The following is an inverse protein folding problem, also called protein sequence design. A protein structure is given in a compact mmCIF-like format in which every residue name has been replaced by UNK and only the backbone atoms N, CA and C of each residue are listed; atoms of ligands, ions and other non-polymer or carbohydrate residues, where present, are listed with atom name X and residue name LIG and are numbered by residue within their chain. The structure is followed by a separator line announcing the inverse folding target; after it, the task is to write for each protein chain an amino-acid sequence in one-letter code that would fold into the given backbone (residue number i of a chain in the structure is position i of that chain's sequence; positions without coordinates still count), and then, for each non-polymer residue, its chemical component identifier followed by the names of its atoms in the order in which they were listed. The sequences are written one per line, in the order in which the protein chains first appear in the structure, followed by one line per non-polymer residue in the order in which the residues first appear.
data_IF_888437220716
#
_entry.id   IF_888437220716
#
_cell.length_a   1.000
_cell.length_b   1.000
_cell.length_c   1.000
_cell.angle_alpha   90.00
_cell.angle_beta   90.00
_cell.angle_gamma   90.00
#
_symmetry.space_group_name_H-M   'P 1'
#
loop_
_entity.id
_entity.type
_entity.pdbx_description
1 polymer ?
#
# COMPACT_ATOMS: atom_id res chain seq x y z
N UNK A 1 -59.66 -8.13 -4.49
CA UNK A 1 -58.58 -9.17 -3.73
C UNK A 1 -57.53 -9.35 -5.05
N UNK A 2 -56.50 -8.54 -5.02
CA UNK A 2 -55.40 -9.24 -4.02
C UNK A 2 -53.88 -8.61 -5.19
N UNK A 3 -52.95 -8.11 -5.35
CA UNK A 3 -51.65 -7.85 -4.13
C UNK A 3 -50.65 -7.35 -4.91
N UNK A 4 -50.28 -5.86 -4.16
CA UNK A 4 -48.50 -6.03 -4.65
C UNK A 4 -47.78 -6.62 -5.70
N UNK A 5 -47.02 -5.73 -6.44
CA UNK A 5 -45.82 -4.45 -6.19
C UNK A 5 -45.60 -4.10 -7.63
N UNK A 6 -45.27 -2.73 -7.73
CA UNK A 6 -43.88 -2.32 -8.34
C UNK A 6 -42.55 -3.03 -8.53
N UNK A 7 -42.02 -3.19 -9.86
CA UNK A 7 -40.49 -3.19 -9.58
C UNK A 7 -39.99 -1.66 -10.19
N UNK A 8 -39.01 -1.20 -8.73
CA UNK A 8 -38.32 -0.11 -8.98
C UNK A 8 -37.18 -0.18 -10.42
N UNK A 9 -37.68 0.96 -10.96
CA UNK A 9 -36.62 1.90 -11.68
C UNK A 9 -35.34 2.17 -11.50
N UNK A 10 -34.59 1.16 -11.31
CA UNK A 10 -33.18 1.36 -11.22
C UNK A 10 -32.44 1.50 -12.78
N UNK A 11 -31.80 2.12 -13.36
CA UNK A 11 -31.33 2.63 -15.00
C UNK A 11 -29.84 1.43 -14.93
N UNK A 12 -30.36 0.79 -15.83
CA UNK A 12 -29.34 -0.18 -16.52
C UNK A 12 -28.21 0.49 -16.73
N UNK A 13 -26.89 1.11 -16.62
CA UNK A 13 -25.75 1.18 -17.59
C UNK A 13 -25.51 0.32 -18.00
N UNK A 14 -24.98 0.29 -19.53
CA UNK A 14 -24.29 -0.95 -20.25
C UNK A 14 -22.90 -1.23 -19.53
N UNK A 15 -23.44 -2.79 -19.32
CA UNK A 15 -21.83 -3.43 -19.89
C UNK A 15 -21.09 -2.85 -21.29
N UNK A 16 -19.68 -2.84 -20.86
CA UNK A 16 -18.95 -2.20 -22.10
C UNK A 16 -17.82 -3.61 -21.30
N UNK A 17 -17.77 -4.46 -22.27
CA UNK A 17 -16.69 -5.64 -22.08
C UNK A 17 -15.94 -5.22 -22.24
N UNK A 18 -14.43 -5.51 -21.20
CA UNK A 18 -12.83 -5.48 -21.88
C UNK A 18 -12.13 -6.88 -21.08
N UNK A 19 -12.02 -7.73 -21.68
CA UNK A 19 -11.43 -8.70 -21.26
C UNK A 19 -9.71 -8.26 -21.17
N UNK A 20 -9.58 -8.00 -19.71
CA UNK A 20 -8.37 -7.54 -19.57
C UNK A 20 -8.30 -7.27 -17.69
N UNK A 21 -8.63 -8.29 -16.98
CA UNK A 21 -8.83 -7.75 -15.58
C UNK A 21 -7.17 -7.17 -14.91
N UNK A 22 -6.68 -6.47 -15.26
CA UNK A 22 -5.56 -5.42 -14.78
C UNK A 22 -5.69 -5.81 -13.42
N UNK A 23 -5.00 -6.77 -12.71
CA UNK A 23 -4.86 -6.36 -11.53
C UNK A 23 -3.35 -5.47 -11.65
N UNK A 24 -3.63 -4.46 -11.53
CA UNK A 24 -2.87 -3.06 -10.92
C UNK A 24 -2.82 -3.40 -9.63
N UNK A 25 -1.96 -4.28 -8.84
CA UNK A 25 -1.85 -4.38 -7.48
C UNK A 25 -1.61 -3.07 -6.74
N UNK A 26 -2.44 -1.62 -6.43
CA UNK A 26 -2.12 -0.91 -5.96
C UNK A 26 -1.37 -0.83 -4.33
N UNK A 27 -0.74 -1.67 -4.50
CA UNK A 27 0.53 -2.07 -3.43
C UNK A 27 1.94 -1.06 -3.31
N UNK A 28 1.75 -0.59 -4.79
CA UNK A 28 2.89 0.42 -5.63
C UNK A 28 2.70 1.80 -4.83
N UNK A 29 3.93 2.12 -4.37
CA UNK A 29 3.68 3.70 -3.48
C UNK A 29 4.71 4.32 -2.91
N UNK A 30 5.79 4.25 -3.35
CA UNK A 30 6.74 5.34 -2.95
C UNK A 30 8.13 4.91 -1.77
N UNK A 31 7.72 3.25 -2.27
CA UNK A 31 9.51 2.96 -1.88
C UNK A 31 10.67 3.76 -2.16
N UNK A 32 11.33 3.73 -1.37
CA UNK A 32 12.68 4.89 -1.91
C UNK A 32 13.99 3.72 -2.86
N UNK A 33 13.10 2.62 -2.97
CA UNK A 33 14.22 1.56 -3.67
C UNK A 33 12.81 1.22 -4.39
N UNK A 34 13.43 1.15 -6.02
CA UNK A 34 12.13 0.85 -7.01
C UNK A 34 12.11 -0.45 -7.49
N UNK A 35 13.24 -1.18 -6.86
CA UNK A 35 12.94 -2.63 -7.42
C UNK A 35 12.43 -3.41 -6.17
N UNK A 36 12.34 -2.86 -4.80
CA UNK A 36 10.90 -3.17 -3.57
C UNK A 36 10.31 -2.64 -3.97
N UNK A 37 9.62 -1.72 -4.40
CA UNK A 37 8.13 -1.31 -5.16
C UNK A 37 7.61 -2.42 -6.24
N UNK A 38 8.29 -2.88 -6.89
CA UNK A 38 8.45 -3.47 -7.97
C UNK A 38 7.53 -5.35 -7.40
N UNK A 39 8.58 -5.33 -6.51
CA UNK A 39 8.54 -6.72 -6.07
C UNK A 39 7.27 -6.77 -4.91
N UNK A 40 6.89 -5.62 -4.32
CA UNK A 40 5.86 -5.84 -3.09
C UNK A 40 4.48 -6.20 -3.32
N UNK A 41 4.25 -6.64 -4.17
CA UNK A 41 2.99 -7.37 -4.16
C UNK A 41 3.44 -9.08 -3.90
N UNK A 42 4.43 -9.68 -4.96
CA UNK A 42 4.57 -10.52 -4.96
C UNK A 42 5.46 -10.77 -2.93
N UNK A 43 6.47 -9.70 -2.76
CA UNK A 43 6.88 -9.68 -0.79
C UNK A 43 5.00 -10.22 -0.06
N UNK A 44 4.70 -8.80 -0.19
CA UNK A 44 3.01 -9.13 0.36
C UNK A 44 2.33 -10.72 0.10
N UNK A 45 2.08 -10.58 -1.11
CA UNK A 45 1.79 -12.75 -1.04
C UNK A 45 2.36 -13.22 -0.26
N UNK A 46 3.68 -13.65 -0.40
CA UNK A 46 4.77 -14.15 0.38
C UNK A 46 3.90 -14.05 1.92
N UNK A 47 4.51 -13.05 2.19
CA UNK A 47 4.25 -12.45 4.21
C UNK A 47 2.23 -13.03 4.19
N UNK A 48 1.98 -12.88 3.74
CA UNK A 48 0.12 -13.44 3.62
C UNK A 48 -0.04 -15.07 3.79
N UNK A 49 0.78 -15.67 2.80
CA UNK A 49 0.94 -16.71 2.90
C UNK A 49 1.20 -17.67 3.81
N UNK A 50 2.52 -17.28 4.45
CA UNK A 50 3.05 -17.81 5.75
C UNK A 50 1.97 -17.81 6.68
N UNK A 51 0.98 -16.95 6.65
CA UNK A 51 -0.33 -16.87 7.87
C UNK A 51 -1.40 -18.44 7.77
N UNK A 52 -1.28 -18.25 6.55
CA UNK A 52 -2.75 -19.11 6.04
C UNK A 52 -2.49 -20.57 5.84
N UNK A 53 -2.01 -21.26 7.11
CA UNK A 53 -1.83 -22.32 7.94
C UNK A 53 -2.58 -23.46 7.98
N UNK A 54 -3.73 -23.31 6.54
CA UNK A 54 -4.55 -24.40 6.82
C UNK A 54 -5.73 -24.42 5.51
N UNK A 55 -5.26 -23.18 4.51
CA UNK A 55 -6.36 -23.22 3.40
C UNK A 55 -5.87 -23.90 2.31
N UNK A 56 -6.85 -24.83 1.04
CA UNK A 56 -5.80 -24.74 0.22
C UNK A 56 -5.52 -23.99 -0.45
N UNK A 57 -4.38 -23.75 -1.37
CA UNK A 57 -3.77 -22.70 -2.07
C UNK A 57 -4.35 -22.91 -3.64
N UNK A 58 -4.80 -21.35 -4.16
CA UNK A 58 -5.47 -21.14 -5.08
C UNK A 58 -4.88 -21.94 -6.26
N UNK A 59 -5.48 -22.59 -7.24
CA UNK A 59 -4.83 -23.56 -8.51
C UNK A 59 -3.82 -22.88 -9.35
N UNK A 60 -4.60 -21.98 -9.72
CA UNK A 60 -3.68 -21.06 -10.55
C UNK A 60 -2.89 -19.90 -9.79
N UNK A 61 -2.09 -20.28 -8.42
CA UNK A 61 -0.96 -19.52 -7.84
C UNK A 61 0.01 -19.04 -8.43
N UNK A 62 0.61 -20.38 -9.18
CA UNK A 62 2.18 -20.82 -9.60
C UNK A 62 1.88 -19.62 -11.03
N UNK A 63 1.03 -20.31 -11.71
CA UNK A 63 0.98 -19.15 -13.15
C UNK A 63 0.80 -17.42 -12.88
N UNK A 64 0.05 -17.29 -11.65
CA UNK A 64 -0.18 -15.82 -11.48
C UNK A 64 1.00 -15.23 -11.12
N UNK A 65 2.17 -16.31 -9.85
CA UNK A 65 3.55 -15.42 -10.08
C UNK A 65 4.03 -15.60 -10.93
N UNK A 66 4.03 -16.24 -11.99
CA UNK A 66 5.14 -16.53 -13.24
C UNK A 66 4.97 -14.89 -14.31
N UNK A 67 3.53 -14.41 -14.03
CA UNK A 67 2.89 -13.32 -14.47
C UNK A 67 3.22 -12.27 -14.27
N UNK A 68 3.50 -12.26 -12.61
CA UNK A 68 3.60 -11.18 -11.89
C UNK A 68 5.55 -10.70 -11.94
N UNK A 69 6.12 -12.12 -11.61
CA UNK A 69 7.47 -11.77 -11.86
C UNK A 69 7.82 -11.13 -13.40
N UNK A 70 7.23 -12.41 -14.66
CA UNK A 70 7.72 -11.14 -15.83
C UNK A 70 7.05 -9.38 -15.71
N UNK A 71 6.29 -9.12 -15.42
CA UNK A 71 4.89 -7.70 -15.24
C UNK A 71 6.27 -6.99 -14.29
N UNK A 72 7.15 -7.57 -13.32
CA UNK A 72 8.12 -6.77 -12.72
C UNK A 72 9.45 -6.74 -13.63
N UNK A 73 9.79 -7.64 -14.35
CA UNK A 73 10.95 -7.76 -15.25
C UNK A 73 10.54 -6.41 -15.93
N UNK A 74 9.36 -6.73 -16.64
CA UNK A 74 9.23 -5.47 -17.43
C UNK A 74 9.28 -4.54 -17.28
N UNK A 75 8.69 -3.53 -16.30
CA UNK A 75 8.67 -2.26 -15.14
C UNK A 75 10.09 -2.20 -14.42
N UNK A 76 10.77 -2.82 -14.50
CA UNK A 76 12.74 -2.50 -14.40
C UNK A 76 13.39 -2.27 -15.71
N UNK A 77 13.15 -2.95 -16.96
CA UNK A 77 13.44 -2.42 -17.86
C UNK A 77 12.80 -1.28 -18.46
N UNK A 78 11.69 -0.89 -18.24
CA UNK A 78 10.89 0.17 -18.32
C UNK A 78 11.67 1.18 -17.72
N UNK A 79 12.15 0.99 -16.01
CA UNK A 79 12.70 2.19 -15.56
C UNK A 79 14.12 2.09 -16.04
N UNK A 80 14.91 1.68 -16.70
CA UNK A 80 16.14 1.94 -17.49
C UNK A 80 17.39 1.11 -16.63
N UNK A 81 16.73 -0.21 -16.13
CA UNK A 81 17.94 -1.57 -15.24
C UNK A 81 18.23 -1.86 -15.63
N UNK A 82 19.81 -2.03 -15.70
CA UNK A 82 20.68 -3.15 -16.53
C UNK A 82 20.37 -4.48 -16.76
N UNK A 83 20.29 -5.28 -17.73
CA UNK A 83 19.59 -6.71 -18.34
C UNK A 83 20.12 -7.44 -17.04
N UNK A 84 21.39 -7.41 -16.89
CA UNK A 84 22.30 -8.56 -16.01
C UNK A 84 21.72 -7.82 -14.59
N UNK A 85 21.23 -6.91 -14.08
CA UNK A 85 20.61 -6.57 -12.71
C UNK A 85 19.28 -7.00 -12.83
N UNK A 86 18.57 -6.87 -13.71
CA UNK A 86 17.38 -7.64 -13.32
C UNK A 86 17.12 -8.92 -13.94
N UNK A 87 18.16 -9.38 -14.45
CA UNK A 87 18.27 -11.35 -14.34
C UNK A 87 18.57 -11.35 -12.90
N UNK A 88 20.15 -10.61 -12.12
CA UNK A 88 20.41 -11.37 -11.04
C UNK A 88 19.41 -10.83 -10.17
N UNK A 89 18.56 -9.74 -10.40
CA UNK A 89 17.12 -9.46 -9.06
C UNK A 89 16.22 -10.72 -9.05
N UNK A 90 15.77 -11.33 -10.34
CA UNK A 90 14.73 -12.02 -10.85
C UNK A 90 15.04 -13.68 -10.72
N UNK A 91 16.93 -13.61 -10.00
CA UNK A 91 17.13 -14.73 -9.70
C UNK A 91 17.06 -14.64 -7.87
N UNK A 92 17.09 -13.84 -7.39
CA UNK A 92 16.93 -13.41 -5.84
C UNK A 92 15.28 -13.72 -5.63
N UNK A 93 14.63 -12.87 -6.19
CA UNK A 93 13.42 -13.40 -6.15
C UNK A 93 12.67 -14.32 -6.14
N UNK A 94 13.05 -15.02 -7.30
CA UNK A 94 12.28 -16.90 -7.85
C UNK A 94 12.93 -17.36 -6.31
N UNK A 95 14.23 -17.38 -6.35
CA UNK A 95 15.42 -18.08 -5.04
C UNK A 95 13.88 -17.78 -3.59
N UNK A 96 14.09 -16.66 -3.17
CA UNK A 96 13.25 -16.37 -1.86
C UNK A 96 12.09 -16.70 -1.55
N UNK A 97 11.35 -16.73 -2.93
CA UNK A 97 9.41 -17.20 -3.00
C UNK A 97 10.22 -18.84 -3.00
N UNK A 98 10.63 -19.48 -4.18
CA UNK A 98 10.60 -20.97 -3.77
C UNK A 98 11.03 -21.23 -2.22
N UNK A 99 12.06 -20.64 -1.56
CA UNK A 99 12.41 -20.73 -0.25
C UNK A 99 11.31 -21.04 1.03
N UNK A 100 10.56 -19.59 0.21
CA UNK A 100 9.31 -19.40 1.18
C UNK A 100 8.05 -20.50 1.19
N UNK A 101 8.37 -20.73 -0.03
CA UNK A 101 6.98 -21.81 -0.56
C UNK A 101 6.95 -23.10 0.38
N UNK A 102 8.19 -23.76 -0.02
CA UNK A 102 8.87 -25.14 0.77
C UNK A 102 8.83 -25.10 2.26
N UNK A 103 9.57 -24.04 3.15
CA UNK A 103 9.22 -23.81 4.36
C UNK A 103 7.83 -23.52 4.68
N UNK A 104 6.65 -22.94 4.00
CA UNK A 104 5.34 -23.05 4.41
C UNK A 104 4.05 -23.95 3.87
N UNK A 105 4.64 -24.98 3.51
CA UNK A 105 4.04 -26.31 3.16
C UNK A 105 2.84 -26.03 1.79
N UNK A 106 3.51 -25.09 1.19
CA UNK A 106 2.92 -24.74 -0.15
C UNK A 106 3.26 -26.24 -1.24
N UNK A 107 4.44 -27.39 -0.86
CA UNK A 107 4.58 -28.23 -1.45
C UNK A 107 3.73 -29.60 -1.30
N UNK A 108 2.42 -29.28 -0.40
CA UNK A 108 1.85 -30.43 -0.29
C UNK A 108 0.67 -31.16 -1.20
N UNK A 109 0.54 -30.15 -2.33
CA UNK A 109 -0.74 -30.36 -3.26
C UNK A 109 -0.36 -29.89 -4.60
N UNK A 110 0.73 -29.18 -4.56
CA UNK A 110 0.83 -27.54 -5.69
C UNK A 110 1.40 -27.93 -6.78
N UNK A 111 1.32 -27.06 -8.07
CA UNK A 111 2.71 -27.20 -9.15
C UNK A 111 4.03 -27.04 -8.80
N UNK A 112 4.13 -26.15 -7.45
CA UNK A 112 5.70 -25.94 -7.03
C UNK A 112 6.11 -26.94 -6.68
N UNK A 113 5.57 -28.07 -6.57
CA UNK A 113 6.43 -29.42 -6.50
C UNK A 113 7.32 -29.96 -7.60
N UNK A 114 5.97 -29.51 -8.73
CA UNK A 114 6.85 -30.62 -10.17
C UNK A 114 7.34 -29.11 -10.71
N UNK A 115 7.61 -27.76 -10.49
CA UNK A 115 8.52 -27.13 -10.95
C UNK A 115 8.54 -26.11 -10.50
N UNK A 116 9.59 -25.01 -9.54
CA UNK A 116 9.81 -24.11 -8.76
C UNK A 116 10.16 -22.99 -9.54
N UNK A 117 10.08 -21.72 -9.06
CA UNK A 117 9.87 -20.02 -9.68
C UNK A 117 11.34 -20.75 -10.62
N UNK A 118 12.59 -20.63 -9.35
CA UNK A 118 14.35 -20.78 -9.78
C UNK A 118 14.42 -21.84 -11.21
N UNK A 119 13.82 -22.88 -11.62
CA UNK A 119 13.54 -24.07 -12.09
C UNK A 119 13.13 -23.20 -13.57
N UNK A 120 11.96 -22.32 -13.71
CA UNK A 120 11.29 -22.56 -14.17
C UNK A 120 11.50 -21.32 -15.48
N UNK A 121 12.44 -20.26 -14.67
CA UNK A 121 12.91 -19.02 -15.08
C UNK A 121 14.31 -19.43 -15.21
N UNK A 122 15.54 -19.61 -14.74
CA UNK A 122 16.71 -20.12 -14.79
C UNK A 122 17.56 -21.48 -14.73
N UNK A 123 16.47 -22.08 -15.07
CA UNK A 123 16.85 -23.38 -15.26
C UNK A 123 17.81 -24.03 -14.19
N UNK A 124 17.15 -23.89 -13.11
CA UNK A 124 17.98 -23.79 -11.69
C UNK A 124 17.32 -24.41 -10.46
N UNK A 125 17.78 -25.56 -10.04
CA UNK A 125 17.13 -26.02 -8.95
C UNK A 125 17.82 -25.92 -7.60
N UNK A 126 18.90 -25.27 -7.66
CA UNK A 126 19.14 -24.96 -6.15
C UNK A 126 19.87 -23.49 -6.21
N UNK A 127 19.05 -22.79 -5.79
CA UNK A 127 19.35 -21.41 -5.87
C UNK A 127 20.26 -21.01 -4.37
N UNK A 128 19.87 -21.61 -3.73
CA UNK A 128 19.88 -21.11 -2.33
C UNK A 128 21.48 -20.89 -1.57
N UNK A 129 22.59 -21.16 -1.95
CA UNK A 129 24.11 -21.29 -2.27
C UNK A 129 24.84 -20.08 -3.20
N UNK A 130 24.16 -20.01 -4.41
CA UNK A 130 23.99 -18.85 -5.50
C UNK A 130 23.57 -17.45 -5.34
N UNK A 131 22.77 -17.28 -4.31
CA UNK A 131 22.44 -15.99 -4.00
C UNK A 131 23.72 -16.00 -2.88
N UNK A 132 24.05 -16.22 -2.37
CA UNK A 132 25.63 -15.53 -1.57
C UNK A 132 26.95 -15.27 -2.21
N UNK A 133 26.76 -16.14 -3.62
CA UNK A 133 27.95 -16.03 -4.40
C UNK A 133 27.58 -14.83 -4.93
N UNK A 134 26.82 -14.56 -5.35
CA UNK A 134 26.08 -13.60 -5.99
C UNK A 134 25.86 -11.79 -4.83
N UNK A 135 26.10 -11.79 -3.90
CA UNK A 135 26.02 -11.20 -2.78
C UNK A 135 27.55 -10.62 -2.85
N UNK A 136 28.27 -11.75 -2.53
CA UNK A 136 29.75 -11.33 -3.00
C UNK A 136 30.22 -10.64 -4.16
N UNK A 137 29.64 -10.54 -4.99
CA UNK A 137 30.27 -10.05 -6.29
C UNK A 137 29.40 -8.38 -6.41
N UNK A 138 28.29 -8.63 -5.84
CA UNK A 138 27.63 -6.95 -5.60
C UNK A 138 27.97 -5.92 -5.25
N UNK A 139 28.45 -6.76 -3.72
CA UNK A 139 29.09 -5.41 -2.31
C UNK A 139 30.33 -5.31 -3.15
N UNK A 140 31.04 -5.72 -4.26
CA UNK A 140 32.36 -4.94 -4.33
C UNK A 140 32.15 -3.57 -5.06
N UNK A 141 30.62 -3.50 -6.17
CA UNK A 141 30.37 -2.29 -6.60
C UNK A 141 28.80 -1.66 -5.86
N UNK A 142 28.90 -1.38 -4.55
CA UNK A 142 27.79 -1.25 -3.91
C UNK A 142 27.07 -0.03 -4.38
N UNK A 143 27.54 0.95 -4.78
CA UNK A 143 26.92 2.18 -5.30
C UNK A 143 26.31 1.69 -6.31
N UNK A 144 26.68 0.89 -7.32
CA UNK A 144 25.84 1.10 -8.98
C UNK A 144 24.68 -0.59 -8.33
N UNK A 145 24.86 -1.80 -7.42
CA UNK A 145 23.68 -2.29 -6.69
C UNK A 145 23.35 -1.68 -5.79
N UNK A 146 23.15 -0.67 -5.44
CA UNK A 146 22.23 -0.56 -4.13
C UNK A 146 21.21 -1.28 -3.95
N UNK A 147 20.43 -0.67 -4.76
CA UNK A 147 18.95 -1.51 -4.88
C UNK A 147 18.63 -2.64 -4.76
N UNK A 148 19.55 -3.64 -5.46
CA UNK A 148 19.36 -4.80 -5.79
C UNK A 148 20.13 -5.70 -4.30
N UNK A 149 21.18 -4.43 -3.30
CA UNK A 149 21.77 -5.17 -2.06
C UNK A 149 20.88 -5.01 -0.78
N UNK A 150 19.73 -3.88 -1.32
CA UNK A 150 18.52 -3.58 -0.13
C UNK A 150 17.50 -4.34 -0.14
N UNK A 151 16.89 -5.03 -1.75
CA UNK A 151 16.61 -5.82 -1.90
C UNK A 151 16.91 -7.03 -1.17
N UNK A 152 17.80 -7.57 -1.69
CA UNK A 152 18.73 -9.28 -0.60
C UNK A 152 18.52 -8.81 0.82
N UNK A 153 18.76 -7.46 1.02
CA UNK A 153 18.87 -7.14 2.83
C UNK A 153 17.42 -7.39 3.40
N UNK A 154 16.35 -6.85 2.88
CA UNK A 154 15.28 -7.07 2.73
C UNK A 154 14.67 -8.95 3.03
N UNK A 155 15.23 -9.44 1.94
CA UNK A 155 14.80 -10.70 2.08
C UNK A 155 15.49 -11.58 3.00
N UNK A 156 16.64 -11.46 3.59
CA UNK A 156 17.18 -11.98 4.57
C UNK A 156 16.47 -11.56 5.86
N UNK A 157 15.86 -10.09 5.92
CA UNK A 157 15.08 -9.12 7.40
C UNK A 157 13.76 -10.37 7.04
N UNK A 158 13.04 -10.41 5.88
CA UNK A 158 12.12 -11.60 5.80
C UNK A 158 12.09 -12.94 6.17
N UNK A 159 13.33 -13.72 6.83
CA UNK A 159 13.68 -14.51 7.06
C UNK A 159 14.47 -16.09 5.55
N UNK A 160 14.32 -15.23 4.43
CA UNK A 160 15.41 -16.10 3.71
C UNK A 160 16.73 -16.63 4.49
N UNK A 161 16.96 -17.63 4.01
CA UNK A 161 18.16 -18.38 4.50
C UNK A 161 19.46 -18.91 3.77
N UNK A 162 18.90 -19.49 2.61
CA UNK A 162 19.40 -20.39 1.64
C UNK A 162 20.38 -21.31 2.23
N UNK A 163 21.46 -21.66 1.81
CA UNK A 163 22.32 -22.84 2.43
C UNK A 163 22.57 -22.69 4.21
N UNK A 164 21.79 -21.97 4.52
CA UNK A 164 22.28 -21.71 6.47
C UNK A 164 20.95 -21.98 6.80
N UNK A 165 19.64 -22.65 6.08
CA UNK A 165 18.80 -23.31 6.85
C UNK A 165 18.96 -24.27 7.60
N UNK A 166 19.64 -24.80 6.94
CA UNK A 166 20.31 -26.86 7.87
C UNK A 166 21.03 -26.59 9.08
N UNK A 167 22.12 -25.82 9.63
CA UNK A 167 22.93 -26.05 10.62
C UNK A 167 22.73 -25.01 11.73
N UNK A 168 22.23 -25.07 13.11
CA UNK A 168 22.80 -24.28 13.94
C UNK A 168 24.18 -23.82 14.30
N UNK A 169 25.26 -24.26 13.98
CA UNK A 169 27.17 -23.52 13.71
C UNK A 169 26.88 -23.09 12.70
N UNK A 170 25.99 -22.70 11.90
CA UNK A 170 26.13 -21.80 10.72
C UNK A 170 25.22 -20.36 10.75
N UNK A 171 24.40 -20.15 11.39
CA UNK A 171 24.08 -19.41 12.15
C UNK A 171 24.87 -18.21 12.53
N UNK A 172 25.74 -18.57 12.87
CA UNK A 172 27.00 -17.56 13.51
C UNK A 172 27.48 -16.55 12.06
N UNK A 173 27.44 -17.43 10.89
CA UNK A 173 28.53 -17.42 9.93
C UNK A 173 27.10 -15.91 8.91
N UNK A 174 25.69 -16.71 8.84
CA UNK A 174 24.93 -16.13 7.89
C UNK A 174 24.73 -14.25 8.61
N UNK A 175 24.80 -14.14 10.16
CA UNK A 175 24.43 -13.21 10.79
C UNK A 175 26.24 -12.33 10.82
N UNK A 176 27.23 -12.93 10.40
CA UNK A 176 28.38 -12.05 10.13
C UNK A 176 27.93 -11.66 8.77
N UNK A 177 27.48 -12.03 7.87
CA UNK A 177 27.10 -11.59 6.40
C UNK A 177 26.17 -11.09 6.11
N UNK A 178 25.23 -10.98 7.15
CA UNK A 178 24.05 -10.11 7.49
C UNK A 178 24.59 -8.34 7.77
N UNK A 179 25.45 -8.94 8.80
CA UNK A 179 25.66 -7.26 9.56
C UNK A 179 26.46 -6.65 8.75
N UNK A 180 27.41 -7.58 7.49
CA UNK A 180 28.61 -6.71 6.73
C UNK A 180 27.65 -6.10 5.41
N UNK A 181 26.79 -6.64 5.21
CA UNK A 181 25.86 -6.05 3.72
C UNK A 181 25.33 -4.65 4.91
N UNK A 182 24.50 -5.16 5.99
CA UNK A 182 23.76 -4.01 6.85
C UNK A 182 24.82 -2.63 6.59
N UNK A 183 26.19 -2.91 7.19
CA UNK A 183 27.21 -2.00 7.18
C UNK A 183 27.79 -1.40 5.82
N UNK A 184 27.37 -1.82 4.81
CA UNK A 184 27.48 -1.80 3.69
C UNK A 184 26.81 -0.90 2.90
N UNK A 185 25.39 -1.08 3.39
CA UNK A 185 24.34 -0.29 3.16
C UNK A 185 24.04 1.24 3.94
N UNK A 186 24.15 0.96 5.19
CA UNK A 186 24.38 2.43 6.21
C UNK A 186 25.15 2.80 5.64
N UNK A 187 26.03 2.56 5.30
CA UNK A 187 27.54 3.97 4.54
C UNK A 187 27.14 4.34 3.38
N UNK A 188 26.23 3.79 2.67
CA UNK A 188 25.59 4.30 1.62
C UNK A 188 24.25 5.20 1.58
N UNK A 189 23.32 5.21 2.59
CA UNK A 189 22.19 5.93 2.85
C UNK A 189 22.49 6.95 3.67
N UNK A 190 23.41 6.54 4.80
CA UNK A 190 23.83 7.11 6.19
C UNK A 190 22.75 6.84 7.36
N UNK A 191 22.67 7.88 8.01
CA UNK A 191 21.55 7.28 9.21
C UNK A 191 19.94 7.90 9.15
N UNK A 192 19.44 6.63 9.38
CA UNK A 192 18.27 7.02 8.81
C UNK A 192 18.04 8.16 9.65
N UNK A 193 16.94 9.09 9.42
CA UNK A 193 16.01 10.12 9.92
C UNK A 193 15.43 9.82 11.03
N UNK A 194 16.18 9.86 12.58
CA UNK A 194 15.25 9.32 13.27
C UNK A 194 13.64 9.05 13.16
N UNK A 195 13.23 8.17 13.50
CA UNK A 195 12.04 7.57 13.33
C UNK A 195 11.12 8.77 14.24
N UNK A 196 10.66 10.00 13.36
CA UNK A 196 9.84 10.66 13.88
C UNK A 196 8.34 10.44 13.40
N UNK A 197 7.69 9.80 14.43
CA UNK A 197 6.72 8.84 14.21
C UNK A 197 5.30 10.21 14.23
N UNK A 198 6.13 11.47 14.72
CA UNK A 198 5.55 12.26 13.80
C UNK A 198 5.77 13.68 13.05
N UNK A 199 6.10 12.59 11.48
CA UNK A 199 6.23 13.71 10.34
C UNK A 199 5.35 14.66 10.15
N UNK A 200 5.20 15.84 10.59
CA UNK A 200 5.30 17.07 11.35
C UNK A 200 3.36 16.65 9.79
N UNK A 201 2.89 17.08 9.81
CA UNK A 201 1.86 17.28 8.86
C UNK A 201 1.62 18.45 8.24
N UNK A 202 2.65 19.42 8.36
CA UNK A 202 2.89 20.76 7.50
C UNK A 202 3.49 20.61 6.21
N UNK A 203 4.27 19.40 5.46
CA UNK A 203 4.98 19.65 4.00
C UNK A 203 3.73 18.56 3.32
N UNK A 204 2.92 17.76 3.64
CA UNK A 204 1.99 17.17 2.40
C UNK A 204 0.19 18.60 2.70
N UNK A 205 -0.07 19.40 1.51
CA UNK A 205 -0.76 20.21 1.24
C UNK A 205 -2.05 19.35 0.65
N UNK A 206 -2.74 18.39 1.62
CA UNK A 206 -3.89 17.86 1.97
C UNK A 206 -5.34 19.11 2.30
N UNK A 207 -5.59 19.97 1.36
CA UNK A 207 -7.13 20.80 1.13
C UNK A 207 -8.20 20.64 2.09
N UNK A 208 -7.80 19.95 3.96
CA UNK A 208 -8.78 19.27 4.57
C UNK A 208 -8.47 20.10 5.72
N UNK A 209 -8.04 21.68 6.28
CA UNK A 209 -7.89 22.38 7.44
C UNK A 209 -9.04 23.64 7.38
N UNK A 210 -9.60 23.67 6.20
CA UNK A 210 -10.41 24.91 6.22
C UNK A 210 -11.31 25.30 6.93
N UNK A 211 -12.01 24.14 7.13
CA UNK A 211 -13.48 24.41 7.64
C UNK A 211 -13.60 24.23 9.34
N UNK A 212 -12.47 23.95 9.98
CA UNK A 212 -12.49 24.02 11.09
C UNK A 212 -12.16 25.03 12.35
N UNK A 213 -12.00 26.81 11.67
CA UNK A 213 -11.51 27.51 11.99
C UNK A 213 -12.87 29.08 11.94
N UNK A 214 -13.70 28.32 10.97
CA UNK A 214 -14.69 29.40 10.68
C UNK A 214 -16.25 29.02 10.82
N UNK A 215 -16.34 28.11 11.49
CA UNK A 215 -17.96 27.11 11.83
C UNK A 215 -18.33 28.24 13.12
N UNK A 216 -17.40 28.28 13.79
CA UNK A 216 -18.11 28.53 15.41
C UNK A 216 -18.10 30.42 14.96
N UNK A 217 -17.07 31.37 14.97
CA UNK A 217 -17.52 32.78 14.38
C UNK A 217 -18.72 32.91 14.05
N UNK A 218 -19.03 32.70 12.71
CA UNK A 218 -19.67 32.86 11.46
C UNK A 218 -21.19 32.73 12.23
N UNK A 219 -21.09 31.47 12.52
CA UNK A 219 -22.90 30.86 13.24
C UNK A 219 -23.25 31.49 14.62
N UNK A 220 -22.31 32.09 15.55
CA UNK A 220 -22.50 32.66 16.23
C UNK A 220 -22.91 34.30 16.03
N UNK A 221 -22.41 35.01 14.86
CA UNK A 221 -22.75 36.08 14.21
C UNK A 221 -23.47 35.98 13.21
N UNK A 222 -24.19 35.24 12.62
CA UNK A 222 -25.06 34.48 11.92
C UNK A 222 -26.52 34.83 13.03
N UNK A 223 -26.59 34.09 14.03
CA UNK A 223 -27.41 33.95 15.14
C UNK A 223 -27.74 35.50 15.76
N UNK A 224 -26.77 36.13 15.97
CA UNK A 224 -27.02 37.58 16.50
C UNK A 224 -28.18 38.39 15.40
N UNK A 225 -27.32 38.43 14.65
CA UNK A 225 -28.34 39.01 13.19
C UNK A 225 -29.65 38.78 13.27
N UNK A 226 -29.92 37.40 13.22
CA UNK A 226 -31.73 37.00 12.70
C UNK A 226 -32.11 37.30 14.13
N UNK A 227 -31.66 37.39 15.78
CA UNK A 227 -31.96 37.80 16.63
C UNK A 227 -32.08 39.22 16.85
N UNK A 228 -31.70 40.19 15.98
CA UNK A 228 -31.65 41.34 15.87
C UNK A 228 -32.96 41.36 14.87
N UNK A 229 -33.21 41.04 13.69
CA UNK A 229 -34.21 41.29 13.06
C UNK A 229 -35.11 40.83 13.44
N UNK A 230 -35.49 39.77 14.60
CA UNK A 230 -36.42 39.53 14.92
C UNK A 230 -36.97 40.53 15.52
N UNK A 231 -36.14 41.14 16.39
CA UNK A 231 -36.43 42.16 17.96
C UNK A 231 -37.15 43.56 16.58
N UNK A 232 -36.69 43.79 15.65
CA UNK A 232 -36.83 44.62 15.36
C UNK A 232 -38.39 44.67 14.27
N UNK A 233 -38.45 43.33 13.90
CA UNK A 233 -39.65 43.05 13.44
C UNK A 233 -40.95 43.00 14.55
N UNK A 234 -40.61 42.73 16.11
CA UNK A 234 -41.37 42.88 17.41
C UNK A 234 -42.00 44.22 17.16
N UNK A 235 -40.96 45.28 17.45
CA UNK A 235 -40.99 46.68 17.59
C UNK A 235 -41.68 47.89 16.54
N UNK A 236 -41.75 46.78 14.59
CA UNK A 236 -42.68 47.27 14.64
C UNK A 236 -43.95 46.77 14.23
N UNK A 237 -44.24 45.77 14.81
CA UNK A 237 -45.29 45.37 14.40
C UNK A 237 -46.13 45.98 16.19
N UNK A 238 -45.37 46.21 17.20
CA UNK A 238 -45.81 46.38 18.44
C UNK A 238 -46.21 48.13 18.27
N UNK A 239 -45.52 48.83 17.26
CA UNK A 239 -46.02 50.36 17.12
C UNK A 239 -47.30 50.77 16.37
N UNK A 240 -47.59 49.42 15.47
CA UNK A 240 -48.58 49.56 14.52
C UNK A 240 -49.83 49.22 15.07
N UNK A 241 -50.11 47.79 16.35
CA UNK A 241 -50.79 47.78 17.38
C UNK A 241 -50.93 48.66 18.58
N UNK A 242 -49.92 49.36 18.95
CA UNK A 242 -50.23 50.56 19.68
C UNK A 242 -50.87 52.22 19.02
N UNK A 243 -50.95 51.76 17.80
CA UNK A 243 -51.52 53.05 17.03
C UNK A 243 -52.78 52.98 16.66
N UNK A 244 -53.20 51.75 16.37
CA UNK A 244 -54.55 51.19 16.61
C UNK A 244 -55.21 51.43 17.55
N UNK A 245 -54.77 50.77 18.69
CA UNK A 245 -55.23 51.26 19.87
C UNK A 245 -55.64 52.97 20.31
N UNK A 246 -54.68 53.62 19.79
CA UNK A 246 -54.79 54.87 20.36
C UNK A 246 -55.59 55.46 19.76
N UNK A 247 -55.81 54.96 18.22
CA UNK A 247 -57.08 55.58 17.09
C UNK A 247 -58.31 54.69 17.92
N UNK A 248 -58.50 53.76 18.61
CA UNK A 248 -59.55 53.49 19.03
C UNK A 248 -60.09 54.14 20.54
N UNK A 249 -59.56 54.29 20.75
CA UNK A 249 -59.46 55.09 22.21
C UNK A 249 -59.75 57.21 21.97
N UNK A 250 -59.41 56.86 20.77
CA UNK A 250 -59.62 58.60 20.49
C UNK A 250 -61.05 59.00 19.47
N UNK A 251 -61.33 57.35 18.95
CA UNK A 251 -62.79 57.22 18.42
C UNK A 251 -63.96 57.13 19.51
N UNK A 252 -63.71 56.68 20.32
CA UNK A 252 -64.62 56.51 21.69
C UNK A 252 -64.60 57.87 22.85
N UNK A 253 -63.53 58.86 22.66
CA UNK A 253 -63.78 60.58 22.97
C UNK A 253 -64.19 60.79 22.47
N UNK A 254 -65.07 60.90 21.45
CA UNK A 254 -65.91 62.05 20.86
C UNK A 254 -67.00 61.28 20.13
#
# INVERSE_FOLDING_TARGET
MSDMSEPSAFPVEPESGTPGRQYRLTLRGNSLNPMIDAATPLLGMVMRLSTMNSQAMPEHLFSQVVTDVQAVEQLLQEQGYEPGVIVSFRYILCTFIDEAALGNGWSNKNEWIKQSLLVHFHNEAWGGEKVFILLERLIREPVRYQDLLEFLYLCFSLGFRGRYKVAMQQQDEFERIYQRLHHVLHKLRGDAPFPLLHQDRKTRGGRYQLIRRLTVKHVLLGGLAVLVVFYLFYLLRLESQTQDILHQLNKLLR
#
